data_IF_068851647229
#
_entry.id   IF_068851647229
#
_cell.length_a   1.000
_cell.length_b   1.000
_cell.length_c   1.000
_cell.angle_alpha   90.00
_cell.angle_beta   90.00
_cell.angle_gamma   90.00
#
_symmetry.space_group_name_H-M   'P 1'
#
loop_
_entity.id
_entity.type
_entity.pdbx_description
1 polymer ?
#
# COMPACT_ATOMS: atom_id res chain seq x y z
N UNK A 1 64.34 32.10 -64.42
CA UNK A 1 65.16 30.76 -64.56
C UNK A 1 65.49 30.48 -62.91
N UNK A 2 64.82 29.21 -62.10
CA UNK A 2 65.21 28.49 -61.25
C UNK A 2 65.09 29.32 -60.12
N UNK A 3 64.86 28.50 -58.77
CA UNK A 3 64.71 26.84 -58.43
C UNK A 3 63.66 26.78 -56.88
N UNK A 4 62.83 26.10 -56.89
CA UNK A 4 62.68 24.80 -56.00
C UNK A 4 62.47 24.73 -54.54
N UNK A 5 62.01 24.42 -53.99
CA UNK A 5 61.31 24.45 -52.64
C UNK A 5 61.84 23.08 -51.81
N UNK A 6 62.22 23.76 -50.60
CA UNK A 6 62.35 22.34 -49.34
C UNK A 6 61.90 22.71 -48.27
N UNK A 7 61.22 21.71 -47.42
CA UNK A 7 60.76 21.50 -46.43
C UNK A 7 61.29 21.18 -45.35
N UNK A 8 61.71 21.55 -43.96
CA UNK A 8 60.83 20.38 -42.69
C UNK A 8 61.07 21.04 -41.43
N UNK A 9 60.39 20.23 -40.61
CA UNK A 9 59.92 20.41 -39.32
C UNK A 9 60.79 20.08 -38.12
N UNK A 10 60.81 20.55 -37.02
CA UNK A 10 59.89 20.48 -35.90
C UNK A 10 60.38 21.37 -34.42
N UNK A 11 59.13 22.17 -33.90
CA UNK A 11 59.21 21.87 -32.40
C UNK A 11 58.30 22.63 -31.49
N UNK A 12 56.85 21.97 -31.29
CA UNK A 12 56.05 22.60 -30.30
C UNK A 12 55.55 21.85 -29.62
N UNK A 13 55.46 21.88 -27.79
CA UNK A 13 55.14 21.51 -27.19
C UNK A 13 53.68 21.82 -27.01
N UNK A 14 52.87 20.52 -27.22
CA UNK A 14 51.69 20.86 -26.65
C UNK A 14 51.97 20.26 -24.95
N UNK A 15 51.33 20.95 -24.28
CA UNK A 15 51.49 20.84 -22.80
C UNK A 15 49.63 20.54 -22.69
N UNK A 16 49.30 19.56 -22.63
CA UNK A 16 47.79 18.65 -22.45
C UNK A 16 47.83 19.23 -20.60
N UNK A 17 46.89 20.10 -20.01
CA UNK A 17 46.26 19.82 -18.87
C UNK A 17 45.58 18.91 -18.67
N UNK A 18 45.50 18.03 -18.04
CA UNK A 18 44.60 17.03 -17.70
C UNK A 18 44.24 17.63 -16.22
N UNK A 19 42.93 17.82 -16.31
CA UNK A 19 42.04 18.30 -15.24
C UNK A 19 42.39 16.53 -14.64
N UNK A 20 42.34 16.96 -13.36
CA UNK A 20 42.72 15.46 -12.53
C UNK A 20 41.14 15.74 -11.50
N UNK A 21 40.15 14.52 -11.95
CA UNK A 21 38.92 14.22 -11.91
C UNK A 21 39.39 13.53 -10.10
N UNK A 22 39.59 13.86 -9.12
CA UNK A 22 39.36 13.47 -7.93
C UNK A 22 38.35 11.66 -7.90
N UNK A 23 39.36 11.01 -8.57
CA UNK A 23 38.37 9.38 -8.67
C UNK A 23 38.07 9.42 -6.84
N UNK A 24 36.61 8.64 -6.56
CA UNK A 24 36.41 8.40 -5.26
C UNK A 24 36.97 6.79 -5.74
N UNK A 25 37.90 6.26 -4.94
CA UNK A 25 39.08 5.80 -5.45
C UNK A 25 38.62 4.61 -4.58
N UNK A 26 38.00 4.64 -3.03
CA UNK A 26 37.39 3.75 -2.42
C UNK A 26 36.35 2.06 -2.47
N UNK A 27 36.66 1.98 -3.87
CA UNK A 27 35.44 1.06 -4.13
C UNK A 27 35.80 0.73 -5.39
N UNK A 28 37.02 1.28 -6.07
CA UNK A 28 37.32 0.21 -7.61
C UNK A 28 37.88 -0.75 -7.52
N UNK A 29 37.71 -1.52 -6.66
CA UNK A 29 38.24 -2.95 -6.62
C UNK A 29 37.01 -4.00 -6.02
N UNK A 30 35.80 -4.38 -6.74
CA UNK A 30 35.13 -5.80 -6.29
C UNK A 30 35.41 -5.67 -7.61
N UNK A 31 36.51 -6.96 -7.76
CA UNK A 31 36.84 -8.22 -8.88
C UNK A 31 35.53 -8.69 -8.66
N UNK A 32 35.00 -9.38 -10.21
CA UNK A 32 34.00 -10.71 -9.76
C UNK A 32 34.59 -11.56 -9.00
N UNK A 33 33.35 -11.90 -8.23
CA UNK A 33 33.53 -12.94 -7.30
C UNK A 33 33.82 -14.20 -7.59
N UNK A 34 34.81 -14.56 -7.41
CA UNK A 34 35.45 -15.71 -7.94
C UNK A 34 35.38 -17.46 -7.20
N UNK A 35 35.39 -17.57 -6.03
CA UNK A 35 35.58 -18.73 -5.23
C UNK A 35 33.89 -18.89 -5.09
N UNK A 36 33.59 -20.03 -4.20
CA UNK A 36 31.72 -19.64 -4.23
C UNK A 36 31.50 -18.80 -2.89
N UNK A 37 32.68 -19.10 -2.06
CA UNK A 37 32.80 -17.61 -0.48
C UNK A 37 32.29 -16.39 -0.59
N UNK A 38 33.28 -15.76 -1.88
CA UNK A 38 33.19 -14.60 -2.44
C UNK A 38 31.99 -14.47 -3.12
N UNK A 39 31.13 -15.28 -3.89
CA UNK A 39 30.18 -15.51 -4.23
C UNK A 39 29.01 -15.16 -3.55
N UNK A 40 28.82 -16.36 -2.52
CA UNK A 40 28.18 -16.39 -1.41
C UNK A 40 27.89 -14.62 -0.62
N UNK A 41 28.87 -14.13 -0.03
CA UNK A 41 29.26 -13.03 0.26
C UNK A 41 28.41 -11.55 -0.36
N UNK A 42 28.73 -11.91 -1.40
CA UNK A 42 28.23 -10.95 -2.32
C UNK A 42 26.56 -10.58 -3.10
N UNK A 43 26.20 -12.52 -3.08
CA UNK A 43 24.94 -12.53 -2.98
C UNK A 43 24.25 -12.04 -1.21
N UNK A 44 24.53 -12.56 -0.64
CA UNK A 44 24.19 -11.89 0.96
C UNK A 44 23.82 -10.91 1.11
N UNK A 45 24.70 -10.26 0.69
CA UNK A 45 24.67 -8.66 0.64
C UNK A 45 23.61 -7.74 -0.38
N UNK A 46 23.33 -8.33 -1.38
CA UNK A 46 22.09 -8.31 -2.47
C UNK A 46 21.13 -8.37 -1.63
N UNK A 47 21.13 -9.93 -1.27
CA UNK A 47 19.55 -10.13 -0.51
C UNK A 47 19.41 -9.48 0.72
N UNK A 48 20.05 -9.16 1.21
CA UNK A 48 19.89 -8.03 2.60
C UNK A 48 19.37 -6.54 2.12
N UNK A 49 19.89 -5.63 1.29
CA UNK A 49 19.55 -4.71 0.40
C UNK A 49 17.90 -4.82 -0.44
N UNK A 50 17.84 -5.76 -0.88
CA UNK A 50 16.54 -6.43 -1.37
C UNK A 50 15.45 -6.26 -0.48
N UNK A 51 15.85 -6.86 0.71
CA UNK A 51 15.11 -7.47 1.86
C UNK A 51 14.72 -5.69 2.41
N UNK A 52 15.17 -4.82 2.41
CA UNK A 52 15.13 -3.31 3.13
C UNK A 52 14.75 -2.60 2.25
N UNK A 53 14.65 -2.47 0.94
CA UNK A 53 13.89 -2.12 -0.06
C UNK A 53 12.48 -2.33 -0.04
N UNK A 54 12.35 -4.25 0.13
CA UNK A 54 11.08 -4.65 0.72
C UNK A 54 10.24 -4.23 1.28
N UNK A 55 10.86 -3.79 2.71
CA UNK A 55 10.28 -3.32 3.82
C UNK A 55 10.04 -1.58 4.02
N UNK A 56 10.42 -0.78 2.94
CA UNK A 56 10.48 0.18 2.25
C UNK A 56 11.80 1.06 3.20
N UNK A 57 12.38 0.44 3.40
CA UNK A 57 13.54 1.10 4.21
C UNK A 57 14.89 1.38 3.12
N UNK A 58 14.96 2.96 2.99
CA UNK A 58 15.63 3.23 1.97
C UNK A 58 17.28 2.99 2.45
N UNK A 59 18.05 2.07 1.55
CA UNK A 59 18.87 2.23 2.09
C UNK A 59 20.10 2.38 1.16
N UNK A 60 21.31 3.60 1.51
CA UNK A 60 22.06 4.09 0.56
C UNK A 60 23.34 2.82 0.45
N UNK A 61 22.93 2.47 -0.46
CA UNK A 61 24.57 1.20 -1.00
C UNK A 61 25.58 1.50 -0.43
N UNK A 62 26.22 2.51 -0.79
CA UNK A 62 28.04 3.13 -0.30
C UNK A 62 27.93 3.00 1.05
N UNK A 63 26.75 3.75 2.10
CA UNK A 63 27.02 3.74 3.54
C UNK A 63 27.09 2.13 4.08
N UNK A 64 25.95 1.39 3.68
CA UNK A 64 25.44 0.07 3.79
C UNK A 64 26.72 -0.69 3.59
N UNK A 65 27.58 -0.95 2.32
CA UNK A 65 28.80 -1.52 2.59
C UNK A 65 30.25 -1.06 3.22
N UNK A 66 30.23 0.39 2.95
CA UNK A 66 31.49 0.99 4.01
C UNK A 66 31.14 0.51 5.59
N UNK A 67 29.69 0.70 6.32
CA UNK A 67 29.47 0.15 7.21
C UNK A 67 29.45 -1.50 8.09
N UNK A 68 29.49 -2.38 6.92
CA UNK A 68 29.73 -3.55 6.80
C UNK A 68 31.44 -3.87 6.66
N UNK A 69 32.15 -3.36 6.25
CA UNK A 69 33.55 -3.27 5.99
C UNK A 69 34.53 -2.78 7.23
N UNK A 70 33.73 -1.63 7.71
CA UNK A 70 34.44 -0.56 8.93
C UNK A 70 34.37 -2.09 10.52
N UNK A 71 33.00 -2.57 10.28
CA UNK A 71 32.64 -3.47 11.77
C UNK A 71 33.69 -4.42 10.95
N UNK A 72 33.79 -5.30 9.83
CA UNK A 72 34.66 -6.73 10.05
C UNK A 72 36.35 -6.37 10.04
N UNK A 73 36.76 -4.80 10.41
CA UNK A 73 37.80 -4.40 10.59
C UNK A 73 38.06 -4.22 12.47
N UNK A 74 36.85 -4.12 13.05
CA UNK A 74 36.71 -3.40 14.32
C UNK A 74 36.67 -1.71 14.19
N UNK A 75 36.69 -1.11 12.93
CA UNK A 75 36.83 0.02 12.55
C UNK A 75 35.65 0.88 12.28
N UNK A 76 34.07 0.30 13.11
CA UNK A 76 33.15 0.50 13.08
C UNK A 76 33.43 2.40 14.10
N UNK A 77 33.13 3.64 13.49
CA UNK A 77 32.95 4.67 13.96
C UNK A 77 32.00 4.57 14.94
N UNK A 78 30.85 4.19 14.97
CA UNK A 78 29.91 4.01 16.04
C UNK A 78 29.75 2.81 16.79
N UNK A 79 29.67 2.78 18.45
CA UNK A 79 29.64 2.07 19.39
C UNK A 79 28.22 1.39 19.29
N UNK A 80 28.37 0.21 20.14
CA UNK A 80 26.83 -0.74 20.27
C UNK A 80 25.32 0.22 20.20
N UNK A 81 25.80 0.80 21.58
CA UNK A 81 24.77 1.86 21.99
C UNK A 81 24.48 2.89 20.59
N UNK A 82 25.46 3.34 20.41
CA UNK A 82 25.41 4.52 19.15
C UNK A 82 24.43 4.10 17.98
N UNK A 83 24.78 3.12 17.67
CA UNK A 83 23.81 1.93 16.69
C UNK A 83 22.65 1.86 16.91
N UNK A 84 21.92 0.99 18.32
CA UNK A 84 21.23 0.71 18.83
C UNK A 84 20.57 2.26 18.69
N UNK A 85 20.85 3.20 19.17
CA UNK A 85 19.88 4.44 18.95
C UNK A 85 19.82 4.74 17.77
N UNK A 86 20.31 5.08 16.98
CA UNK A 86 20.06 5.08 15.52
C UNK A 86 19.36 4.32 14.94
N UNK A 87 19.22 3.21 14.79
CA UNK A 87 18.29 2.04 14.32
C UNK A 87 16.61 2.50 15.11
N UNK A 88 16.76 2.77 16.54
CA UNK A 88 15.56 3.37 17.36
C UNK A 88 15.28 4.56 16.69
N UNK A 89 15.69 5.90 16.57
CA UNK A 89 15.19 6.96 15.92
C UNK A 89 14.68 6.80 14.21
N UNK A 90 15.46 5.80 13.67
CA UNK A 90 14.79 5.87 12.26
C UNK A 90 13.74 4.75 12.58
N UNK A 91 13.17 4.11 12.60
CA UNK A 91 12.27 3.28 13.34
C UNK A 91 11.55 4.31 13.86
N UNK A 92 11.51 5.15 14.92
CA UNK A 92 10.37 5.89 15.14
C UNK A 92 10.09 7.23 14.24
N UNK A 93 10.91 7.64 13.46
CA UNK A 93 10.54 8.30 12.22
C UNK A 93 9.76 7.59 11.18
N UNK A 94 10.05 6.23 10.60
CA UNK A 94 9.00 5.86 9.78
C UNK A 94 7.11 5.44 10.62
N UNK A 95 7.72 5.21 12.11
CA UNK A 95 6.69 5.24 12.31
C UNK A 95 5.64 6.39 12.59
N UNK A 96 6.37 7.77 12.51
CA UNK A 96 5.44 8.90 12.59
C UNK A 96 4.98 9.16 11.11
N UNK A 97 5.97 8.63 10.40
CA UNK A 97 5.99 9.11 8.46
C UNK A 97 4.81 8.06 8.08
N UNK A 98 4.45 6.79 8.58
CA UNK A 98 3.72 6.11 8.33
C UNK A 98 1.92 6.73 8.80
N UNK A 99 2.16 7.26 10.25
CA UNK A 99 1.04 7.86 10.69
C UNK A 99 0.59 9.05 9.92
N UNK A 100 1.50 9.68 9.64
CA UNK A 100 0.86 10.85 8.49
C UNK A 100 0.10 10.54 6.83
N UNK A 101 0.81 10.05 6.76
CA UNK A 101 0.36 9.15 5.56
C UNK A 101 -1.34 8.20 5.90
N UNK A 102 -1.12 7.74 6.84
CA UNK A 102 -2.39 7.16 7.42
C UNK A 102 -3.39 8.44 7.95
N UNK A 103 -3.17 9.10 8.02
CA UNK A 103 -4.03 10.55 8.44
C UNK A 103 -4.25 11.67 7.39
N UNK A 104 -3.29 11.45 6.38
CA UNK A 104 -3.57 11.99 4.98
C UNK A 104 -4.70 11.59 3.64
N UNK A 105 -4.39 9.79 4.07
CA UNK A 105 -5.13 8.91 3.87
C UNK A 105 -6.62 8.89 4.47
N UNK A 106 -6.89 8.60 5.36
CA UNK A 106 -8.16 8.95 5.79
C UNK A 106 -8.69 10.19 5.67
N UNK A 107 -8.09 11.33 5.80
CA UNK A 107 -8.92 12.62 5.06
C UNK A 107 -9.32 12.44 4.09
N UNK A 108 -8.89 12.29 3.12
CA UNK A 108 -8.52 12.35 1.88
C UNK A 108 -9.48 11.12 1.32
N UNK A 109 -9.94 9.86 1.87
CA UNK A 109 -10.90 9.06 1.43
C UNK A 109 -12.12 9.55 1.78
N UNK A 110 -12.51 9.95 3.37
CA UNK A 110 -13.35 10.74 3.87
C UNK A 110 -13.65 11.58 2.98
N UNK A 111 -13.01 12.76 2.40
CA UNK A 111 -13.75 13.34 1.69
C UNK A 111 -14.56 12.93 0.22
N UNK A 112 -13.66 12.08 -0.28
CA UNK A 112 -14.56 11.37 -1.43
C UNK A 112 -15.51 10.63 -1.27
N UNK A 113 -15.63 9.57 -0.24
CA UNK A 113 -16.70 9.16 0.06
C UNK A 113 -17.61 9.98 0.29
N UNK A 114 -17.76 11.14 1.51
CA UNK A 114 -18.97 12.33 1.31
C UNK A 114 -19.18 12.79 0.21
N UNK A 115 -18.14 13.70 -0.72
CA UNK A 115 -18.78 13.55 -1.95
C UNK A 115 -19.36 12.35 -2.98
N UNK A 116 -18.94 11.32 -2.73
CA UNK A 116 -19.52 10.49 -4.12
C UNK A 116 -20.94 10.63 -3.22
N UNK A 117 -21.24 9.89 -2.01
CA UNK A 117 -22.83 10.05 -1.69
C UNK A 117 -23.88 11.12 -1.27
N UNK A 118 -22.96 11.83 -1.29
CA UNK A 118 -23.64 14.11 -2.12
C UNK A 118 -24.30 13.82 -3.48
N UNK A 119 -24.04 12.97 -4.00
CA UNK A 119 -23.79 12.96 -5.42
C UNK A 119 -24.74 11.74 -5.85
N UNK A 120 -24.41 10.39 -5.17
CA UNK A 120 -25.27 9.13 -5.38
C UNK A 120 -26.81 9.21 -4.82
N UNK A 121 -26.87 10.23 -3.52
CA UNK A 121 -28.45 10.17 -3.59
C UNK A 121 -29.26 11.12 -4.02
N UNK A 122 -28.78 11.67 -5.52
CA UNK A 122 -29.62 12.56 -6.10
C UNK A 122 -30.29 11.42 -7.34
N UNK A 123 -30.01 10.38 -7.65
CA UNK A 123 -29.92 9.27 -8.56
C UNK A 123 -31.32 8.40 -8.34
N UNK A 124 -32.34 8.59 -9.33
CA UNK A 124 -34.04 8.42 -9.42
C UNK A 124 -33.90 6.96 -8.34
N UNK A 125 -33.11 6.03 -8.92
CA UNK A 125 -33.04 4.85 -8.24
C UNK A 125 -32.46 4.57 -6.75
N UNK A 126 -31.83 5.68 -6.13
CA UNK A 126 -30.73 5.75 -4.86
C UNK A 126 -31.85 6.07 -3.93
N UNK A 127 -31.70 5.62 -2.86
CA UNK A 127 -32.61 5.82 -1.25
C UNK A 127 -31.87 5.77 -0.01
N UNK A 128 -31.81 7.02 0.87
CA UNK A 128 -30.91 7.34 1.81
C UNK A 128 -31.73 6.87 3.06
N UNK A 129 -30.80 6.09 3.61
CA UNK A 129 -31.05 5.84 5.49
C UNK A 129 -30.15 6.67 6.46
N UNK A 130 -30.91 7.71 6.69
CA UNK A 130 -30.58 8.17 7.99
C UNK A 130 -28.71 8.66 8.38
N UNK A 131 -28.16 8.99 6.91
CA UNK A 131 -27.33 9.12 6.35
C UNK A 131 -26.06 7.54 6.61
N UNK A 132 -26.96 6.92 7.56
CA UNK A 132 -26.09 5.75 7.40
C UNK A 132 -25.62 4.78 6.71
N UNK A 133 -26.83 4.71 5.39
CA UNK A 133 -26.00 3.95 4.00
C UNK A 133 -26.90 4.39 2.69
N UNK A 134 -26.67 4.83 1.55
CA UNK A 134 -27.60 4.80 0.50
C UNK A 134 -27.92 3.01 0.10
N UNK A 135 -28.87 3.24 -0.73
CA UNK A 135 -28.98 1.89 -1.46
C UNK A 135 -29.91 1.79 -2.56
N UNK A 136 -29.52 0.92 -3.85
CA UNK A 136 -30.55 0.29 -4.50
C UNK A 136 -31.57 -0.80 -4.12
N UNK A 137 -32.39 -0.89 -4.80
CA UNK A 137 -33.42 -2.43 -5.23
C UNK A 137 -32.76 -2.85 -5.98
N UNK A 138 -31.97 -3.54 -6.04
CA UNK A 138 -32.01 -4.27 -7.54
C UNK A 138 -32.70 -5.51 -8.01
N UNK A 139 -33.29 -6.44 -7.17
CA UNK A 139 -34.37 -7.16 -7.11
C UNK A 139 -35.31 -7.01 -5.72
N UNK A 140 -36.17 -7.08 -5.81
CA UNK A 140 -37.11 -7.05 -4.77
C UNK A 140 -37.54 -8.63 -4.43
N UNK A 141 -37.32 -9.21 -3.10
CA UNK A 141 -37.80 -10.51 -2.76
C UNK A 141 -39.59 -10.14 -1.99
N UNK A 142 -40.17 -11.57 -1.62
CA UNK A 142 -41.30 -11.86 -1.19
C UNK A 142 -41.17 -12.56 -0.04
N UNK A 143 -40.48 -12.97 -0.04
CA UNK A 143 -40.24 -13.57 1.59
C UNK A 143 -40.35 -12.53 2.97
N UNK A 144 -40.39 -12.86 3.97
CA UNK A 144 -40.45 -12.24 5.30
C UNK A 144 -39.47 -11.71 5.55
N UNK A 145 -38.90 -10.50 6.60
CA UNK A 145 -38.21 -10.18 6.54
C UNK A 145 -37.44 -10.29 8.44
N UNK A 146 -36.62 -10.51 7.95
CA UNK A 146 -35.51 -11.17 9.73
C UNK A 146 -35.84 -10.23 10.49
N UNK A 147 -35.77 -10.59 11.93
CA UNK A 147 -35.55 -9.82 12.91
C UNK A 147 -34.28 -9.46 13.27
N UNK A 148 -34.12 -8.33 14.23
CA UNK A 148 -32.35 -8.42 14.63
C UNK A 148 -31.64 -9.20 15.34
N UNK A 149 -32.47 -10.32 15.77
CA UNK A 149 -31.59 -11.61 15.93
C UNK A 149 -31.49 -12.56 15.43
N UNK A 150 -32.63 -12.77 14.20
CA UNK A 150 -32.79 -13.72 13.52
C UNK A 150 -31.19 -14.22 12.54
N UNK A 151 -31.31 -15.44 12.83
CA UNK A 151 -30.03 -15.92 11.34
C UNK A 151 -30.74 -15.86 10.07
N UNK A 152 -29.62 -15.59 9.52
CA UNK A 152 -29.76 -15.29 7.64
C UNK A 152 -28.11 -15.65 6.91
N UNK A 153 -29.19 -16.87 5.72
CA UNK A 153 -28.20 -16.91 5.07
C UNK A 153 -28.16 -15.17 4.16
N UNK A 154 -27.04 -15.17 3.56
CA UNK A 154 -26.75 -14.42 2.46
C UNK A 154 -25.85 -14.25 1.79
N UNK A 155 -25.66 -13.67 0.80
CA UNK A 155 -24.29 -13.57 -0.29
C UNK A 155 -24.17 -12.13 -0.54
N UNK A 156 -22.57 -11.83 -0.61
CA UNK A 156 -21.78 -10.41 -0.83
C UNK A 156 -21.19 -10.35 -1.46
N UNK A 157 -21.07 -9.42 -2.05
CA UNK A 157 -19.84 -8.86 -2.72
C UNK A 157 -19.37 -7.37 -2.65
N UNK A 158 -18.09 -7.17 -1.82
CA UNK A 158 -17.52 -5.72 -1.54
C UNK A 158 -16.67 -5.30 -2.17
N UNK A 159 -16.77 -3.89 -2.72
CA UNK A 159 -15.62 -3.47 -3.28
C UNK A 159 -15.34 -1.84 -2.77
N UNK A 160 -14.55 -1.39 -3.15
CA UNK A 160 -14.03 0.34 -3.02
C UNK A 160 -14.78 1.28 -3.77
N UNK A 161 -14.09 1.88 -3.48
CA UNK A 161 -14.80 3.31 -4.78
C UNK A 161 -13.64 3.13 -5.58
N UNK A 162 -12.64 3.09 -5.96
CA UNK A 162 -11.58 2.78 -7.00
C UNK A 162 -11.75 1.07 -7.66
N UNK A 163 -13.06 0.39 -7.06
CA UNK A 163 -13.03 -0.75 -8.03
C UNK A 163 -12.40 -2.47 -7.29
N UNK A 164 -11.81 -1.86 -6.27
CA UNK A 164 -10.79 -2.71 -5.36
C UNK A 164 -11.95 -3.77 -5.21
N UNK A 165 -11.61 -5.25 -5.42
CA UNK A 165 -12.27 -6.11 -4.70
C UNK A 165 -12.09 -6.51 -3.33
N UNK A 166 -12.59 -6.14 -2.34
CA UNK A 166 -12.19 -6.91 -0.52
C UNK A 166 -12.37 -8.24 -0.19
N UNK A 167 -13.89 -8.51 -0.51
CA UNK A 167 -14.64 -9.66 -0.41
C UNK A 167 -15.38 -10.05 -0.93
N UNK A 168 -15.89 -11.68 -1.10
CA UNK A 168 -16.79 -11.86 -1.75
C UNK A 168 -17.04 -13.38 -1.40
N UNK A 169 -18.28 -13.85 -1.00
CA UNK A 169 -19.35 -14.47 -0.85
C UNK A 169 -18.72 -16.11 -1.43
N UNK A 170 -18.61 -16.77 -0.94
CA UNK A 170 -18.09 -18.61 -1.50
C UNK A 170 -19.81 -19.05 -2.29
N UNK A 171 -19.81 -19.56 -3.48
CA UNK A 171 -21.26 -20.21 -3.54
C UNK A 171 -22.17 -21.12 -2.74
N UNK A 172 -23.46 -20.79 -2.48
CA UNK A 172 -24.42 -21.31 -1.72
C UNK A 172 -24.59 -20.26 -0.58
N UNK A 173 -23.94 -19.21 -0.09
CA UNK A 173 -24.07 -18.31 0.49
C UNK A 173 -23.62 -18.10 2.22
N UNK A 174 -23.05 -17.47 3.37
CA UNK A 174 -22.88 -17.70 4.34
C UNK A 174 -24.00 -17.41 5.19
N UNK A 175 -23.96 -18.51 6.58
CA UNK A 175 -24.71 -18.12 7.47
C UNK A 175 -24.63 -17.15 8.66
N UNK A 176 -24.72 -16.17 9.27
CA UNK A 176 -24.58 -15.25 9.89
C UNK A 176 -25.74 -14.94 10.80
N UNK A 177 -25.55 -14.42 12.17
CA UNK A 177 -26.41 -13.45 12.97
C UNK A 177 -26.72 -12.02 12.54
N UNK A 178 -27.78 -11.77 12.15
CA UNK A 178 -27.84 -10.11 11.80
C UNK A 178 -27.49 -9.54 13.09
N UNK A 179 -27.44 -9.24 14.04
CA UNK A 179 -26.68 -8.83 15.11
C UNK A 179 -25.28 -8.85 15.06
N UNK A 180 -24.63 -9.77 14.44
CA UNK A 180 -23.17 -9.73 14.23
C UNK A 180 -22.40 -9.19 13.15
N UNK A 181 -23.41 -8.56 12.09
CA UNK A 181 -23.26 -7.67 11.46
C UNK A 181 -22.61 -6.33 11.50
N UNK A 182 -21.68 -5.41 10.87
CA UNK A 182 -21.68 -4.17 11.16
C UNK A 182 -22.98 -3.69 10.65
N UNK A 183 -22.68 -2.05 11.63
CA UNK A 183 -24.03 -1.67 11.60
C UNK A 183 -25.05 -1.44 10.16
N UNK A 184 -24.31 -0.91 9.40
CA UNK A 184 -25.37 -0.74 8.28
C UNK A 184 -25.92 -1.63 7.33
N UNK A 185 -24.86 -3.04 7.95
CA UNK A 185 -25.88 -4.59 7.21
C UNK A 185 -26.63 -5.01 8.14
N UNK A 186 -26.95 -4.48 9.19
CA UNK A 186 -27.43 -4.82 10.00
C UNK A 186 -28.91 -4.32 9.78
N UNK A 187 -29.08 -3.05 9.66
CA UNK A 187 -30.47 -1.77 9.22
C UNK A 187 -30.52 -1.93 8.16
N UNK A 188 -29.65 -2.60 6.77
CA UNK A 188 -30.29 -3.24 5.42
C UNK A 188 -31.10 -4.47 5.81
N UNK A 189 -30.91 -5.79 6.30
CA UNK A 189 -30.82 -6.84 6.36
C UNK A 189 -32.50 -6.82 7.03
N UNK A 190 -32.66 -6.11 8.05
CA UNK A 190 -34.47 -5.94 8.83
C UNK A 190 -35.24 -5.43 8.04
N UNK A 191 -34.80 -4.40 6.72
CA UNK A 191 -35.62 -3.73 5.86
C UNK A 191 -35.64 -4.54 4.73
N UNK A 192 -34.53 -5.50 4.33
CA UNK A 192 -34.91 -6.40 3.12
C UNK A 192 -35.84 -7.62 3.15
N UNK A 193 -36.55 -8.20 2.28
CA UNK A 193 -37.67 -9.44 2.33
C UNK A 193 -36.40 -10.00 1.76
N UNK A 194 -36.84 -11.83 2.01
CA UNK A 194 -36.42 -12.65 1.70
C UNK A 194 -36.57 -12.79 0.33
N UNK A 195 -35.00 -12.99 -0.14
CA UNK A 195 -34.78 -13.20 -1.83
C UNK A 195 -34.32 -12.06 -2.30
N UNK A 196 -34.27 -10.79 -1.47
CA UNK A 196 -34.36 -9.45 -2.31
C UNK A 196 -32.50 -9.31 -2.89
N UNK A 197 -32.45 -8.73 -3.37
CA UNK A 197 -30.82 -7.94 -3.99
C UNK A 197 -30.32 -6.54 -3.64
N UNK A 198 -29.92 -5.82 -3.21
CA UNK A 198 -29.82 -5.21 -2.83
C UNK A 198 -27.54 -4.24 -3.53
N UNK A 199 -27.87 -2.89 -3.48
CA UNK A 199 -26.47 -2.34 -3.32
C UNK A 199 -26.86 -1.35 -2.58
N UNK A 200 -25.40 -1.20 -2.00
CA UNK A 200 -25.14 -0.64 -0.88
C UNK A 200 -24.13 0.49 -0.64
N UNK A 201 -24.54 1.62 -0.76
CA UNK A 201 -23.38 2.56 -0.19
C UNK A 201 -23.14 3.02 0.54
N UNK A 202 -21.86 2.21 1.87
CA UNK A 202 -21.98 2.64 3.04
C UNK A 202 -20.82 3.77 3.58
N UNK A 203 -21.56 4.64 3.93
CA UNK A 203 -20.27 5.90 4.97
C UNK A 203 -19.07 4.92 5.97
N UNK A 204 -18.21 5.10 6.06
CA UNK A 204 -17.10 4.90 6.83
C UNK A 204 -17.43 4.47 8.21
N UNK A 205 -18.47 5.65 8.55
CA UNK A 205 -18.69 5.81 10.35
C UNK A 205 -19.60 4.67 10.41
N UNK A 206 -19.88 3.94 9.68
CA UNK A 206 -21.26 2.73 9.89
C UNK A 206 -20.72 0.96 9.13
N UNK A 207 -19.47 1.47 9.10
CA UNK A 207 -18.40 0.42 8.50
C UNK A 207 -17.23 0.25 9.41
N UNK A 208 -16.29 0.66 8.80
CA UNK A 208 -14.69 0.46 9.65
C UNK A 208 -14.06 1.54 10.44
N UNK A 209 -14.77 2.97 9.86
CA UNK A 209 -14.38 3.96 10.26
C UNK A 209 -13.02 4.27 9.62
N UNK A 210 -12.15 5.31 10.45
CA UNK A 210 -10.64 6.10 10.58
C UNK A 210 -9.57 5.09 11.06
N UNK A 211 -10.19 3.68 11.43
CA UNK A 211 -9.09 2.65 11.45
C UNK A 211 -8.76 1.43 10.59
N UNK A 212 -10.15 1.49 9.35
CA UNK A 212 -10.49 0.85 8.69
C UNK A 212 -10.43 -0.84 9.60
N UNK A 213 -10.17 -1.90 8.35
CA UNK A 213 -9.63 -3.16 7.98
C UNK A 213 -8.85 -3.92 7.33
N UNK A 214 -8.15 -5.04 7.83
CA UNK A 214 -7.36 -5.41 6.95
C UNK A 214 -7.09 -4.89 5.45
N UNK A 215 -7.90 -5.38 4.47
CA UNK A 215 -7.56 -4.77 2.98
C UNK A 215 -8.60 -3.29 2.58
N UNK A 216 -8.80 -3.28 3.75
CA UNK A 216 -10.00 -1.80 3.66
C UNK A 216 -8.97 -0.48 4.46
N UNK A 217 -8.58 0.51 4.01
CA UNK A 217 -8.36 1.50 4.06
C UNK A 217 -8.90 2.54 5.26
N UNK A 218 -8.66 3.83 5.85
CA UNK A 218 -9.06 4.25 6.93
C UNK A 218 -10.25 5.14 5.97
N UNK A 219 -11.49 5.15 6.61
CA UNK A 219 -12.34 5.68 5.92
C UNK A 219 -12.93 5.73 4.43
N UNK A 220 -12.46 4.37 4.04
CA UNK A 220 -13.15 4.14 2.90
C UNK A 220 -14.71 3.62 2.71
N UNK A 221 -15.00 4.29 1.84
CA UNK A 221 -16.88 3.69 1.75
C UNK A 221 -17.02 2.08 1.14
N UNK A 222 -17.97 1.40 1.26
CA UNK A 222 -18.01 0.29 0.97
C UNK A 222 -18.93 0.22 0.11
N UNK A 223 -18.95 0.10 -0.84
CA UNK A 223 -20.19 -0.33 -1.65
C UNK A 223 -20.32 -1.80 -1.94
N UNK A 224 -21.23 -2.36 -0.96
CA UNK A 224 -21.67 -3.62 -1.18
C UNK A 224 -22.70 -4.40 -2.00
N UNK A 225 -22.79 -5.53 -2.86
CA UNK A 225 -23.93 -5.83 -3.09
C UNK A 225 -24.11 -7.24 -2.47
N UNK A 226 -25.63 -6.78 -1.93
CA UNK A 226 -26.03 -7.86 -0.86
C UNK A 226 -27.29 -8.72 -1.46
N UNK A 227 -27.46 -9.65 -1.01
CA UNK A 227 -28.58 -10.71 -0.81
C UNK A 227 -28.64 -11.60 0.05
N UNK A 228 -30.13 -11.00 0.38
CA UNK A 228 -30.69 -11.87 1.38
C UNK A 228 -31.33 -13.14 0.77
N UNK A 229 -30.62 -14.39 0.91
CA UNK A 229 -30.86 -15.49 0.12
C UNK A 229 -32.21 -16.10 1.14
N UNK A 230 -32.29 -16.15 2.51
CA UNK A 230 -32.83 -17.20 3.79
C UNK A 230 -33.17 -16.40 4.96
N UNK A 231 -34.23 -16.52 5.20
CA UNK A 231 -34.56 -16.32 6.63
C UNK A 231 -34.67 -17.73 7.50
N UNK A 232 -33.81 -18.01 8.55
CA UNK A 232 -33.02 -19.36 9.23
C UNK A 232 -34.37 -18.92 10.57
N UNK A 233 -35.34 -19.03 10.89
CA UNK A 233 -36.49 -19.42 11.86
C UNK A 233 -36.21 -20.55 12.71
#
# INVERSE_FOLDING_TARGET
>A
MKKLFLILLPLLLLSCSQEKSAENSDFALLNDPRSLEEKFSYAYGALFYNMAQESSIDIDPYFFASGVLAESRGENIYSDDEMMNIFSLHQEDILLSAQEEREAEAEKNLEEAETFLKINKERSNVNTVQDIFEYEVLYQGNGVKPASDSSVTLSYSISLLDGSSVATTAEGGETVLVSSMIPAIREALIMMNEGSLWRLWIHPSYAFGEEGFFSIGPNELLIVTLRLIKVNN
#
